data_IF_571834678252
#
_entry.id   IF_571834678252
#
_cell.length_a   1.000
_cell.length_b   1.000
_cell.length_c   1.000
_cell.angle_alpha   90.00
_cell.angle_beta   90.00
_cell.angle_gamma   90.00
#
_symmetry.space_group_name_H-M   'P 1'
#
loop_
_entity.id
_entity.type
_entity.pdbx_description
1 polymer ?
#
# COMPACT_ATOMS: atom_id res chain seq x y z
N UNK A 1 17.67 -23.25 -12.52
CA UNK A 1 16.63 -23.72 -13.97
C UNK A 1 15.74 -24.80 -13.28
N UNK A 2 14.63 -24.84 -12.87
CA UNK A 2 13.47 -26.25 -12.56
C UNK A 2 13.49 -27.00 -12.98
N UNK A 3 13.79 -27.93 -12.39
CA UNK A 3 13.80 -29.56 -13.03
C UNK A 3 12.12 -29.95 -12.81
N UNK A 4 11.77 -30.67 -13.97
CA UNK A 4 10.84 -31.28 -13.92
C UNK A 4 9.82 -31.95 -13.16
N UNK A 5 10.72 -32.41 -11.65
CA UNK A 5 10.04 -33.08 -10.95
C UNK A 5 9.50 -32.28 -9.86
N UNK A 6 10.08 -30.62 -10.00
CA UNK A 6 9.99 -29.75 -9.14
C UNK A 6 8.59 -28.96 -9.69
N UNK A 7 8.38 -29.28 -10.74
CA UNK A 7 6.92 -28.79 -11.57
C UNK A 7 5.81 -29.47 -10.58
N UNK A 8 5.80 -30.74 -11.39
CA UNK A 8 5.64 -31.62 -10.83
C UNK A 8 4.69 -31.72 -9.36
N UNK A 9 6.11 -31.38 -8.30
CA UNK A 9 5.53 -32.02 -6.88
C UNK A 9 4.77 -30.42 -6.83
N UNK A 10 4.82 -29.10 -7.45
CA UNK A 10 4.47 -27.94 -7.04
C UNK A 10 2.71 -28.31 -8.14
N UNK A 11 2.66 -28.74 -9.02
CA UNK A 11 1.06 -29.15 -9.76
C UNK A 11 0.32 -30.10 -8.55
N UNK A 12 1.43 -31.00 -7.62
CA UNK A 12 0.36 -32.13 -6.98
C UNK A 12 0.00 -31.71 -6.07
N UNK A 13 1.11 -30.91 -4.71
CA UNK A 13 0.26 -29.68 -4.03
C UNK A 13 -0.60 -29.00 -4.26
N UNK A 14 -0.52 -28.01 -5.32
CA UNK A 14 -1.47 -27.36 -5.59
C UNK A 14 -2.44 -27.89 -6.01
N UNK A 15 -2.83 -29.17 -6.66
CA UNK A 15 -4.21 -29.86 -7.07
C UNK A 15 -4.51 -30.39 -6.13
N UNK A 16 -4.01 -30.92 -4.78
CA UNK A 16 -4.47 -31.99 -3.57
C UNK A 16 -4.64 -30.83 -2.53
N UNK A 17 -4.13 -29.46 -2.62
CA UNK A 17 -4.89 -28.78 -1.49
C UNK A 17 -6.07 -27.94 -2.30
N UNK A 18 -6.56 -27.92 -3.57
CA UNK A 18 -7.21 -27.37 -4.54
C UNK A 18 -8.72 -28.17 -3.88
N UNK A 19 -8.47 -29.50 -4.08
CA UNK A 19 -9.57 -31.05 -4.27
C UNK A 19 -9.69 -30.86 -2.74
N UNK A 20 -8.82 -30.97 -1.73
CA UNK A 20 -9.24 -31.02 -0.24
C UNK A 20 -10.05 -29.87 0.07
N UNK A 21 -10.16 -28.80 -0.59
CA UNK A 21 -10.48 -27.77 0.26
C UNK A 21 -12.32 -27.61 -0.46
N UNK A 22 -12.31 -27.49 -2.00
CA UNK A 22 -13.02 -27.20 -3.09
C UNK A 22 -14.35 -28.76 -2.94
N UNK A 23 -13.93 -29.62 -2.73
CA UNK A 23 -15.00 -30.65 -2.10
C UNK A 23 -14.97 -31.11 -0.54
N UNK A 24 -14.60 -30.41 -0.12
CA UNK A 24 -14.65 -30.73 1.67
C UNK A 24 -14.69 -31.62 1.54
N UNK A 25 -13.26 -31.78 0.95
CA UNK A 25 -13.03 -33.10 2.24
C UNK A 25 -12.98 -34.59 1.17
N UNK A 26 -14.02 -34.35 0.19
CA UNK A 26 -14.62 -35.71 -0.26
C UNK A 26 -15.81 -35.36 0.02
N UNK A 27 -16.56 -34.59 0.69
CA UNK A 27 -18.19 -34.75 1.06
C UNK A 27 -18.97 -34.02 -0.53
N UNK A 28 -18.41 -33.25 -1.06
CA UNK A 28 -19.00 -32.71 -2.36
C UNK A 28 -17.97 -32.32 -3.75
N UNK A 29 -17.90 -34.13 -4.25
CA UNK A 29 -17.55 -34.48 -5.35
C UNK A 29 -17.23 -32.70 -6.64
N UNK A 30 -18.77 -32.86 -6.62
CA UNK A 30 -18.78 -31.41 -7.57
C UNK A 30 -18.22 -30.24 -7.37
N UNK A 31 -17.99 -30.20 -6.26
CA UNK A 31 -16.82 -29.22 -5.83
C UNK A 31 -15.83 -28.47 -6.85
N UNK A 32 -15.13 -29.73 -7.37
CA UNK A 32 -13.94 -29.72 -8.07
C UNK A 32 -13.95 -29.03 -9.38
N UNK A 33 -15.35 -29.20 -10.14
CA UNK A 33 -15.26 -28.28 -11.27
C UNK A 33 -16.15 -27.10 -10.74
N UNK A 34 -16.99 -26.81 -9.67
CA UNK A 34 -17.45 -25.74 -9.45
C UNK A 34 -17.00 -24.21 -9.22
N UNK A 35 -15.80 -25.14 -8.11
CA UNK A 35 -14.88 -24.25 -7.97
C UNK A 35 -13.93 -23.40 -8.97
N UNK A 36 -13.99 -23.88 -9.64
CA UNK A 36 -13.20 -23.08 -11.31
C UNK A 36 -13.96 -22.09 -12.01
N UNK A 37 -15.53 -22.81 -12.00
CA UNK A 37 -16.34 -22.52 -13.42
C UNK A 37 -17.29 -21.45 -12.44
N UNK A 38 -17.93 -21.53 -11.24
CA UNK A 38 -18.30 -20.68 -10.66
C UNK A 38 -17.87 -19.27 -10.00
N UNK A 39 -16.20 -19.30 -9.63
CA UNK A 39 -15.28 -18.61 -9.13
C UNK A 39 -15.70 -17.57 -10.83
N UNK A 40 -15.02 -18.21 -11.83
CA UNK A 40 -14.92 -17.55 -13.24
C UNK A 40 -16.12 -16.45 -13.59
N UNK A 41 -17.06 -17.62 -13.60
CA UNK A 41 -18.26 -17.35 -14.11
C UNK A 41 -19.38 -15.87 -13.24
N UNK A 42 -18.87 -15.56 -11.56
CA UNK A 42 -18.75 -15.03 -11.02
C UNK A 42 -18.28 -13.79 -11.26
N UNK A 43 -16.98 -13.55 -11.63
CA UNK A 43 -16.01 -12.86 -12.08
C UNK A 43 -16.39 -11.86 -13.27
N UNK A 44 -16.42 -12.64 -13.88
CA UNK A 44 -17.42 -12.49 -15.38
C UNK A 44 -18.49 -11.37 -15.08
N UNK A 45 -20.21 -11.99 -14.50
CA UNK A 45 -20.52 -11.30 -13.79
C UNK A 45 -20.69 -10.25 -13.15
N UNK A 46 -19.56 -9.83 -12.11
CA UNK A 46 -19.52 -8.45 -11.64
C UNK A 46 -18.76 -7.94 -12.82
N UNK A 47 -18.36 -7.75 -13.66
CA UNK A 47 -17.95 -6.75 -14.48
C UNK A 47 -18.92 -5.94 -14.82
N UNK A 48 -20.16 -6.26 -15.33
CA UNK A 48 -21.03 -5.70 -15.83
C UNK A 48 -22.10 -5.08 -14.45
N UNK A 49 -21.84 -5.47 -12.98
CA UNK A 49 -22.50 -4.60 -11.51
C UNK A 49 -21.69 -3.90 -11.73
N UNK A 50 -20.26 -3.42 -11.65
CA UNK A 50 -19.44 -2.33 -11.78
C UNK A 50 -19.16 -2.27 -10.11
N UNK A 51 -19.37 -2.86 -9.07
CA UNK A 51 -19.51 -2.68 -7.98
C UNK A 51 -18.18 -1.84 -7.63
N UNK A 52 -18.49 -0.71 -6.82
CA UNK A 52 -18.17 0.60 -6.71
C UNK A 52 -17.65 1.88 -7.53
N UNK A 53 -18.01 1.34 -8.86
CA UNK A 53 -18.31 2.43 -10.21
C UNK A 53 -16.84 3.42 -10.24
N UNK A 54 -15.98 3.03 -9.72
CA UNK A 54 -14.91 3.92 -9.70
C UNK A 54 -14.11 4.07 -10.54
N UNK A 55 -13.59 4.90 -10.99
CA UNK A 55 -12.44 4.73 -12.24
C UNK A 55 -11.18 3.90 -12.25
N UNK A 56 -11.02 3.38 -13.54
CA UNK A 56 -9.60 2.63 -14.01
C UNK A 56 -8.76 2.98 -12.77
N UNK A 57 -8.21 4.33 -12.66
CA UNK A 57 -7.06 4.57 -11.95
C UNK A 57 -7.27 4.44 -10.43
N UNK A 58 -8.08 4.32 -10.26
CA UNK A 58 -8.63 4.05 -8.28
C UNK A 58 -7.78 3.60 -7.70
N UNK A 59 -7.49 2.43 -7.70
CA UNK A 59 -6.52 1.62 -7.07
C UNK A 59 -4.68 2.71 -6.79
N UNK A 60 -4.86 3.48 -7.88
CA UNK A 60 -3.33 3.72 -7.52
C UNK A 60 -3.74 5.33 -6.69
N UNK A 61 -4.59 5.99 -7.11
CA UNK A 61 -5.00 6.82 -6.09
C UNK A 61 -5.21 6.22 -4.37
N UNK A 62 -5.47 5.50 -4.24
CA UNK A 62 -5.52 4.43 -3.20
C UNK A 62 -4.36 4.54 -2.57
N UNK A 63 -3.16 3.64 -3.60
CA UNK A 63 -1.78 3.46 -2.98
C UNK A 63 -0.86 5.02 -2.92
N UNK A 64 -1.17 5.54 -3.86
CA UNK A 64 -0.73 6.99 -3.23
C UNK A 64 -1.01 7.50 -2.46
N UNK A 65 -2.45 7.34 -1.52
CA UNK A 65 -2.99 8.41 -0.52
C UNK A 65 -2.50 7.35 0.64
N UNK A 66 -2.41 6.15 0.71
CA UNK A 66 -1.67 5.54 2.18
C UNK A 66 -0.56 5.10 2.04
N UNK A 67 -0.19 4.30 0.84
CA UNK A 67 1.20 3.95 1.40
C UNK A 67 2.69 4.28 0.34
N UNK A 68 3.11 5.94 1.50
CA UNK A 68 3.81 6.69 1.55
C UNK A 68 5.38 6.12 1.62
N UNK A 69 5.37 4.94 2.09
CA UNK A 69 6.94 4.43 2.14
C UNK A 69 6.87 3.40 0.91
N UNK A 70 5.96 2.42 0.42
CA UNK A 70 6.03 1.71 -0.70
C UNK A 70 6.07 2.65 -2.00
N UNK A 71 5.26 3.29 -2.09
CA UNK A 71 5.58 4.40 -3.30
C UNK A 71 6.73 5.38 -3.86
N UNK A 72 6.88 5.73 -2.19
CA UNK A 72 8.40 6.91 -2.38
C UNK A 72 9.29 5.95 -2.38
N UNK A 73 9.99 4.85 -1.89
CA UNK A 73 10.49 3.75 -2.31
C UNK A 73 10.77 2.95 -3.89
N UNK A 74 10.02 2.75 -4.13
CA UNK A 74 9.23 2.45 -5.53
C UNK A 74 10.01 3.30 -6.20
N UNK A 75 9.57 4.44 -6.58
CA UNK A 75 9.82 5.54 -7.45
C UNK A 75 11.73 5.80 -7.56
N UNK A 76 12.01 6.16 -6.27
CA UNK A 76 13.65 6.21 -6.05
C UNK A 76 13.97 4.94 -6.91
N UNK A 77 13.75 3.56 -6.80
CA UNK A 77 14.10 2.74 -6.84
C UNK A 77 14.21 2.64 -8.89
N UNK A 78 13.36 3.18 -9.41
CA UNK A 78 13.34 2.87 -10.77
C UNK A 78 14.32 4.42 -11.64
N UNK A 79 14.23 5.42 -10.47
CA UNK A 79 14.91 6.53 -11.23
C UNK A 79 16.23 6.83 -10.57
N UNK A 80 16.57 6.46 -9.17
CA UNK A 80 17.90 6.51 -8.72
C UNK A 80 18.55 5.15 -8.62
N UNK A 81 18.60 3.91 -8.49
CA UNK A 81 19.05 2.42 -8.25
C UNK A 81 19.62 1.96 -9.44
N UNK A 82 20.20 2.44 -10.13
CA UNK A 82 21.21 1.61 -11.31
C UNK A 82 21.48 0.10 -10.75
N UNK A 83 21.07 -0.56 -10.17
CA UNK A 83 21.18 -1.95 -9.86
C UNK A 83 21.10 -3.25 -11.07
N UNK A 84 21.90 -4.64 -10.98
CA UNK A 84 21.23 -5.55 -11.68
C UNK A 84 20.15 -6.34 -10.56
N UNK A 85 19.23 -6.65 -11.54
CA UNK A 85 17.67 -7.12 -11.12
C UNK A 85 17.95 -9.26 -11.01
N UNK A 86 17.77 -9.09 -9.55
CA UNK A 86 17.98 -10.78 -9.69
C UNK A 86 16.95 -11.39 -9.89
N UNK A 87 16.51 -12.76 -10.20
CA UNK A 87 15.41 -13.54 -10.36
C UNK A 87 14.03 -12.71 -10.02
N UNK A 88 14.45 -13.19 -8.48
CA UNK A 88 12.81 -13.17 -7.60
C UNK A 88 12.98 -11.44 -7.98
N UNK A 89 13.57 -10.60 -8.49
CA UNK A 89 12.92 -8.96 -8.16
C UNK A 89 12.44 -9.19 -9.88
N UNK A 90 12.72 -9.47 -10.44
CA UNK A 90 12.07 -9.23 -11.61
C UNK A 90 10.81 -10.18 -11.82
N UNK A 91 10.72 -11.32 -10.92
CA UNK A 91 9.42 -11.75 -10.67
C UNK A 91 8.76 -10.92 -10.35
N UNK A 92 8.91 -10.20 -8.97
CA UNK A 92 7.95 -9.03 -8.37
C UNK A 92 7.75 -7.75 -9.46
N UNK A 93 8.62 -7.58 -10.24
CA UNK A 93 8.17 -6.57 -11.06
C UNK A 93 7.15 -6.99 -12.23
N UNK A 94 6.75 -8.16 -12.60
CA UNK A 94 6.23 -9.10 -13.52
C UNK A 94 4.63 -8.72 -12.37
N UNK A 95 4.89 -9.10 -11.40
CA UNK A 95 3.84 -9.49 -10.58
C UNK A 95 3.13 -7.83 -10.00
N UNK A 96 3.67 -7.01 -9.85
CA UNK A 96 3.11 -5.92 -10.12
C UNK A 96 2.40 -5.26 -11.60
N UNK A 97 3.29 -5.06 -12.55
CA UNK A 97 2.59 -4.92 -13.71
C UNK A 97 1.06 -5.70 -13.84
N UNK A 98 1.65 -7.16 -14.13
CA UNK A 98 0.08 -7.78 -14.32
C UNK A 98 -0.85 -7.33 -13.32
N UNK A 99 -0.73 -7.52 -12.01
CA UNK A 99 -1.74 -6.94 -10.97
C UNK A 99 -2.24 -5.52 -11.62
N UNK A 100 -1.35 -4.45 -11.61
CA UNK A 100 -2.34 -3.44 -11.79
C UNK A 100 -3.13 -3.42 -13.40
N UNK A 101 -2.01 -3.98 -14.36
CA UNK A 101 -3.40 -3.94 -15.56
C UNK A 101 -4.41 -4.78 -15.37
N UNK A 102 -4.35 -6.10 -14.97
CA UNK A 102 -5.35 -6.71 -14.41
C UNK A 102 -6.76 -5.98 -13.32
N UNK A 103 -6.31 -5.29 -12.71
CA UNK A 103 -6.95 -4.29 -11.52
C UNK A 103 -7.62 -2.79 -12.05
N UNK A 104 -6.82 -2.50 -13.13
CA UNK A 104 -7.35 -1.35 -14.00
C UNK A 104 -7.90 -2.15 -15.15
N UNK A 105 -8.15 -3.26 -15.52
CA UNK A 105 -9.37 -3.67 -16.21
C UNK A 105 -10.44 -4.31 -15.73
N UNK A 106 -10.69 -4.95 -14.51
CA UNK A 106 -11.57 -5.05 -13.65
C UNK A 106 -12.54 -3.56 -13.53
N UNK A 107 -14.08 -4.38 -13.69
CA UNK A 107 -14.97 -3.27 -12.89
C UNK A 107 -15.07 -3.24 -11.57
N UNK A 108 -15.35 -3.72 -11.21
CA UNK A 108 -15.27 -4.15 -9.63
C UNK A 108 -14.13 -3.44 -8.97
N UNK A 109 -14.11 -2.73 -8.33
CA UNK A 109 -13.48 -1.20 -7.62
C UNK A 109 -13.80 -1.35 -6.00
N UNK A 110 -13.60 -2.24 -5.13
CA UNK A 110 -12.92 -2.21 -4.03
C UNK A 110 -11.85 -1.88 -3.50
N UNK A 111 -11.96 -0.92 -2.07
CA UNK A 111 -11.15 -0.93 -1.44
C UNK A 111 -9.87 -1.99 -0.74
N UNK A 112 -10.57 -2.82 -0.58
CA UNK A 112 -9.69 -3.87 -0.31
C UNK A 112 -8.92 -4.79 -1.09
N UNK A 113 -9.12 -4.57 -2.23
CA UNK A 113 -8.96 -5.38 -3.30
C UNK A 113 -7.30 -4.43 -3.59
N UNK A 114 -7.05 -3.65 -2.73
CA UNK A 114 -5.32 -2.93 -3.13
C UNK A 114 -4.30 -3.44 -2.69
N UNK A 115 -4.87 -4.68 -1.56
CA UNK A 115 -4.21 -5.52 -0.97
C UNK A 115 -3.38 -6.35 -1.73
N UNK A 116 -4.13 -6.80 -2.83
CA UNK A 116 -3.49 -7.56 -3.97
C UNK A 116 -2.12 -7.14 -4.67
N UNK A 117 -2.69 -5.39 -5.29
CA UNK A 117 -1.49 -4.84 -5.64
C UNK A 117 -0.25 -4.37 -4.68
N UNK A 118 -0.96 -3.89 -3.23
CA UNK A 118 0.35 -3.30 -2.69
C UNK A 118 0.89 -4.66 -2.15
N UNK A 119 0.88 -5.92 -2.01
CA UNK A 119 2.06 -6.88 -1.45
C UNK A 119 3.13 -7.09 -2.44
N UNK A 120 3.25 -7.28 -3.52
CA UNK A 120 4.15 -7.48 -4.47
C UNK A 120 5.14 -6.05 -4.56
N UNK A 121 4.26 -5.56 -4.64
CA UNK A 121 5.25 -3.90 -4.49
C UNK A 121 6.06 -3.68 -3.20
N UNK A 122 5.41 -3.87 -1.95
CA UNK A 122 5.93 -4.09 -0.49
C UNK A 122 7.60 -4.88 -0.13
N UNK A 123 7.02 -6.37 -1.06
CA UNK A 123 7.99 -7.73 -0.92
C UNK A 123 9.47 -6.77 -1.93
N UNK A 124 8.83 -6.41 -3.21
CA UNK A 124 10.36 -5.94 -4.23
C UNK A 124 10.90 -4.49 -3.48
N UNK A 125 9.96 -3.62 -2.73
CA UNK A 125 10.28 -2.07 -1.62
C UNK A 125 11.23 -3.00 -0.67
N UNK A 126 10.82 -4.16 -0.15
CA UNK A 126 11.70 -4.81 0.65
C UNK A 126 13.34 -5.19 -0.02
N UNK A 127 13.42 -5.35 -0.48
CA UNK A 127 14.56 -6.20 -1.15
C UNK A 127 15.43 -4.83 -1.38
N UNK A 128 15.09 -3.38 -1.94
CA UNK A 128 15.79 -2.60 -1.84
C UNK A 128 16.11 -1.72 -0.71
N UNK A 129 15.16 -2.08 0.45
CA UNK A 129 15.67 -1.32 1.44
C UNK A 129 16.40 -2.16 2.53
N UNK A 130 16.86 -3.65 2.02
CA UNK A 130 17.51 -4.19 2.76
C UNK A 130 19.38 -4.16 2.30
N UNK A 131 18.72 -3.90 0.43
CA UNK A 131 20.33 -2.81 0.33
C UNK A 131 20.31 -2.15 1.04
N UNK A 132 19.94 -0.64 0.86
CA UNK A 132 20.07 0.69 1.76
C UNK A 132 20.55 0.31 2.87
N UNK A 133 20.12 -0.37 3.38
CA UNK A 133 20.47 -0.63 5.45
C UNK A 133 21.67 -1.26 5.25
N UNK A 134 21.84 -2.35 3.93
CA UNK A 134 23.47 -2.96 4.43
C UNK A 134 24.39 -1.72 3.76
N UNK A 135 24.07 -1.16 2.62
CA UNK A 135 25.10 -0.20 2.16
C UNK A 135 25.24 1.11 3.55
N UNK A 136 24.25 1.18 4.05
CA UNK A 136 24.63 1.85 5.78
C UNK A 136 25.38 1.68 6.60
N UNK A 137 25.03 0.09 7.14
CA UNK A 137 25.73 -0.20 8.15
C UNK A 137 27.00 -0.42 7.51
N UNK A 138 27.56 -0.56 6.00
CA UNK A 138 28.88 -0.86 6.15
C UNK A 138 29.98 0.06 5.63
N UNK A 139 29.23 1.96 5.76
CA UNK A 139 29.59 2.96 6.21
C UNK A 139 30.06 3.62 7.51
N UNK A 140 30.83 4.67 7.67
CA UNK A 140 30.98 5.55 8.64
C UNK A 140 29.61 6.28 9.22
N UNK A 141 28.79 5.62 9.86
CA UNK A 141 27.68 5.91 10.59
C UNK A 141 27.58 7.00 11.16
N UNK A 142 29.01 7.53 11.65
CA UNK A 142 28.61 8.99 11.98
C UNK A 142 28.57 9.84 11.31
N UNK A 143 29.13 9.99 9.98
CA UNK A 143 28.93 10.76 9.07
C UNK A 143 27.34 11.00 8.50
N UNK A 144 27.04 9.50 7.89
CA UNK A 144 25.52 9.63 8.06
C UNK A 144 24.31 10.04 8.76
N UNK A 145 24.65 9.88 10.31
CA UNK A 145 23.83 10.41 11.01
C UNK A 145 24.06 12.01 11.28
N UNK A 146 25.08 12.41 10.79
CA UNK A 146 25.06 14.06 10.74
C UNK A 146 24.48 14.39 9.75
N UNK A 147 24.60 14.04 8.27
CA UNK A 147 23.73 14.81 6.89
C UNK A 147 22.43 13.73 7.22
N UNK A 148 21.60 12.70 8.02
CA UNK A 148 20.21 12.30 7.93
C UNK A 148 19.79 13.76 8.86
N UNK A 149 20.45 14.21 10.27
CA UNK A 149 19.80 15.02 10.64
C UNK A 149 20.08 16.62 10.44
N UNK A 150 21.31 16.90 9.57
CA UNK A 150 20.63 17.93 8.88
C UNK A 150 19.57 17.94 7.76
N UNK A 151 19.63 16.90 6.88
CA UNK A 151 18.62 16.76 6.08
C UNK A 151 17.08 16.70 6.60
N UNK A 152 16.54 15.85 7.92
CA UNK A 152 15.68 16.14 8.12
C UNK A 152 15.22 17.39 9.27
N UNK A 153 16.34 18.38 9.60
CA UNK A 153 15.80 19.86 10.05
C UNK A 153 15.74 20.75 9.04
N UNK A 154 16.13 20.45 7.51
CA UNK A 154 16.03 20.95 6.81
C UNK A 154 14.72 21.21 6.17
N UNK A 155 14.04 19.58 6.16
CA UNK A 155 12.83 19.09 5.41
C UNK A 155 11.80 19.44 6.26
N UNK A 156 12.31 19.53 7.62
CA UNK A 156 10.90 19.99 8.79
C UNK A 156 10.64 21.34 8.26
N UNK A 157 11.89 22.24 8.71
CA UNK A 157 11.27 23.56 8.09
C UNK A 157 11.13 23.85 6.80
N UNK A 158 11.40 23.52 5.58
CA UNK A 158 10.27 23.45 4.43
C UNK A 158 8.79 23.42 4.84
N UNK A 159 9.15 22.02 5.33
CA UNK A 159 7.09 21.75 5.32
C UNK A 159 6.78 23.23 6.16
N UNK A 160 7.05 23.74 7.42
CA UNK A 160 6.61 24.48 7.92
C UNK A 160 6.35 25.73 7.59
N UNK A 161 7.81 26.26 6.81
CA UNK A 161 7.23 27.78 5.67
C UNK A 161 5.94 27.39 4.47
N UNK A 162 6.46 26.22 3.67
CA UNK A 162 5.19 26.22 2.79
C UNK A 162 3.85 25.98 3.57
N UNK A 163 3.80 25.45 4.63
CA UNK A 163 2.36 25.26 5.18
C UNK A 163 2.29 26.85 6.15
N UNK A 164 2.61 27.78 6.33
CA UNK A 164 3.13 28.93 7.03
C UNK A 164 2.87 29.87 5.34
N UNK A 165 3.76 29.98 4.52
CA UNK A 165 3.50 30.93 3.28
C UNK A 165 1.90 30.31 2.61
N UNK A 166 1.45 29.28 2.44
CA UNK A 166 0.77 28.88 1.04
C UNK A 166 -0.57 28.40 1.71
N UNK A 167 -0.90 28.90 3.00
CA UNK A 167 -1.87 28.65 4.34
C UNK A 167 -2.60 26.94 3.67
N UNK A 168 -1.67 25.81 3.18
CA UNK A 168 -2.30 24.41 2.64
C UNK A 168 -2.85 23.70 3.81
N UNK A 169 -4.08 23.65 4.29
CA UNK A 169 -4.61 23.08 5.25
C UNK A 169 -4.32 21.47 4.92
N UNK A 170 -4.30 20.87 3.81
CA UNK A 170 -4.09 19.65 3.33
C UNK A 170 -2.74 19.31 3.63
N UNK A 171 -2.62 18.42 4.14
CA UNK A 171 -1.09 17.49 4.83
C UNK A 171 -0.63 16.87 2.99
N UNK A 172 -0.97 16.34 2.48
CA UNK A 172 -0.56 15.53 1.45
C UNK A 172 -0.38 16.15 0.28
N UNK A 173 -1.17 17.60 0.38
CA UNK A 173 -0.42 18.54 -0.98
C UNK A 173 0.84 19.10 -0.68
N UNK A 174 0.97 19.30 0.58
CA UNK A 174 2.29 19.83 1.02
C UNK A 174 3.27 19.03 1.16
N UNK A 175 3.10 17.55 1.86
CA UNK A 175 3.78 16.89 1.13
C UNK A 175 4.50 16.38 -0.16
N UNK A 176 3.64 16.19 -1.26
CA UNK A 176 3.46 16.28 -2.46
C UNK A 176 4.54 17.46 -2.61
N UNK A 177 4.80 18.74 -2.49
CA UNK A 177 5.24 19.67 -2.73
C UNK A 177 6.88 19.98 -2.33
N UNK A 178 6.78 19.36 -0.85
CA UNK A 178 8.07 19.05 -0.22
C UNK A 178 8.96 18.13 -0.80
N UNK A 179 8.15 16.77 -1.48
CA UNK A 179 8.77 15.82 -2.45
C UNK A 179 9.59 16.35 -3.74
N UNK A 180 9.06 17.43 -4.56
CA UNK A 180 9.28 17.43 -5.38
C UNK A 180 10.44 18.44 -5.17
N UNK A 181 10.48 19.42 -4.33
CA UNK A 181 11.22 20.08 -3.79
C UNK A 181 12.53 18.96 -3.22
N UNK A 182 12.45 18.59 -3.03
CA UNK A 182 13.83 17.26 -2.54
C UNK A 182 14.15 16.75 -3.83
N UNK A 183 13.40 16.37 -4.32
CA UNK A 183 13.61 15.58 -5.85
C UNK A 183 14.61 16.72 -6.73
N UNK A 184 14.26 18.12 -6.72
CA UNK A 184 15.09 18.99 -7.27
C UNK A 184 15.93 19.25 -6.84
N UNK A 185 16.39 19.37 -5.09
CA UNK A 185 17.34 19.40 -4.56
C UNK A 185 18.46 18.20 -5.08
N UNK A 186 17.65 17.10 -4.71
CA UNK A 186 18.94 15.85 -5.13
C UNK A 186 18.91 15.97 -6.39
N UNK A 187 18.94 16.21 -7.16
CA UNK A 187 19.23 16.45 -8.94
C UNK A 187 20.06 17.51 -9.05
N UNK A 188 19.99 18.19 -8.59
CA UNK A 188 20.62 19.92 -8.16
C UNK A 188 21.95 19.38 -7.92
N UNK A 189 21.97 18.76 -6.39
CA UNK A 189 23.38 18.52 -5.99
C UNK A 189 24.26 17.33 -7.01
N UNK A 190 23.28 16.03 -7.14
CA UNK A 190 24.11 15.45 -8.03
C UNK A 190 24.29 15.64 -8.83
N UNK A 191 24.17 16.91 -10.03
CA UNK A 191 25.03 17.55 -10.95
C UNK A 191 26.04 18.50 -10.87
N UNK A 192 25.58 18.59 -9.25
CA UNK A 192 27.42 19.75 -8.61
C UNK A 192 28.45 19.29 -8.16
N UNK A 193 28.25 17.93 -7.32
CA UNK A 193 28.77 17.01 -7.00
C UNK A 193 29.95 16.76 -7.60
N UNK A 194 31.47 16.77 -7.59
CA UNK A 194 32.06 16.37 -8.39
C UNK A 194 32.74 15.39 -7.76
N UNK A 195 32.68 15.03 -6.44
CA UNK A 195 33.36 14.17 -5.33
C UNK A 195 32.42 12.80 -5.53
N UNK A 196 32.24 11.65 -6.01
CA UNK A 196 31.94 10.53 -6.21
C UNK A 196 31.65 10.12 -4.62
N UNK A 197 32.40 10.18 -3.75
CA UNK A 197 32.08 9.49 -2.69
C UNK A 197 31.29 10.02 -1.60
N UNK A 198 31.31 11.45 -1.75
CA UNK A 198 30.56 12.27 -0.54
C UNK A 198 28.85 12.33 -1.65
N UNK A 199 28.44 12.24 -2.51
CA UNK A 199 27.22 12.00 -3.04
C UNK A 199 26.73 10.73 -2.82
N UNK A 200 28.03 9.69 -2.62
CA UNK A 200 27.02 8.32 -2.19
C UNK A 200 26.79 8.34 -0.98
N UNK A 201 27.51 9.42 0.02
CA UNK A 201 26.83 8.96 1.52
C UNK A 201 26.03 10.01 1.57
N UNK A 202 25.65 11.23 1.02
CA UNK A 202 24.17 12.14 0.61
C UNK A 202 23.37 11.12 0.42
N UNK A 203 23.26 10.56 -0.44
CA UNK A 203 22.17 9.78 -1.33
C UNK A 203 21.43 8.52 -0.47
N UNK A 204 22.61 8.36 0.70
CA UNK A 204 21.60 6.71 1.60
C UNK A 204 21.46 7.52 2.94
N UNK A 205 21.98 8.84 3.46
CA UNK A 205 21.73 9.71 4.28
C UNK A 205 19.82 10.57 3.78
N UNK A 206 19.76 10.25 2.56
CA UNK A 206 18.46 10.94 1.86
C UNK A 206 17.75 9.77 1.86
N UNK A 207 18.03 8.78 1.84
CA UNK A 207 16.92 7.63 1.49
C UNK A 207 16.80 7.33 3.20
N UNK A 208 17.51 7.46 3.97
CA UNK A 208 17.30 7.03 5.41
C UNK A 208 15.99 8.35 5.99
N UNK A 209 15.67 9.91 5.54
CA UNK A 209 15.32 10.75 5.83
C UNK A 209 14.31 10.22 5.01
N UNK A 210 14.24 9.80 3.84
CA UNK A 210 12.94 9.93 2.99
C UNK A 210 12.02 8.65 4.08
N UNK A 211 12.47 7.35 4.15
CA UNK A 211 11.81 6.34 4.95
C UNK A 211 11.41 6.77 6.26
N UNK A 212 12.26 7.52 6.76
CA UNK A 212 11.64 7.98 8.23
C UNK A 212 10.24 8.85 8.65
N UNK A 213 10.37 9.54 7.23
CA UNK A 213 9.15 10.86 7.07
C UNK A 213 8.16 9.86 6.27
N UNK A 214 8.19 9.35 5.35
CA UNK A 214 7.08 8.28 5.00
C UNK A 214 6.43 7.68 5.63
N UNK A 215 7.52 6.49 6.72
CA UNK A 215 7.42 5.54 7.74
C UNK A 215 6.32 6.27 8.65
N UNK A 216 6.06 7.47 9.06
CA UNK A 216 5.38 7.93 10.17
C UNK A 216 4.14 8.73 9.34
N UNK A 217 4.17 9.32 7.92
CA UNK A 217 3.02 9.49 7.33
C UNK A 217 2.02 7.99 7.40
N UNK A 218 2.92 7.51 6.48
CA UNK A 218 1.95 5.44 6.30
C UNK A 218 1.81 4.99 7.90
N UNK A 219 2.13 5.56 8.82
CA UNK A 219 1.59 4.96 9.93
C UNK A 219 0.54 5.56 10.97
N UNK A 220 0.62 6.96 10.70
CA UNK A 220 -0.42 7.91 10.92
C UNK A 220 -1.68 7.46 10.13
N UNK A 221 -1.49 7.44 8.93
CA UNK A 221 -2.64 7.17 7.86
C UNK A 221 -3.00 6.11 8.41
N UNK A 222 -2.43 5.04 8.77
CA UNK A 222 -3.19 3.58 9.21
C UNK A 222 -3.69 3.58 10.51
N UNK A 223 -3.02 4.69 11.40
CA UNK A 223 -4.04 4.59 12.97
C UNK A 223 -5.04 5.76 11.88
N UNK A 224 -5.26 6.36 11.79
CA UNK A 224 -6.36 7.58 11.69
C UNK A 224 -7.82 6.65 10.65
N UNK A 225 -7.51 5.92 9.79
CA UNK A 225 -7.79 4.99 9.11
C UNK A 225 -8.97 4.11 10.25
N UNK A 226 -8.00 3.10 10.58
CA UNK A 226 -8.29 2.14 11.35
C UNK A 226 -9.35 2.31 12.91
N UNK A 227 -8.83 3.45 13.38
CA UNK A 227 -9.00 3.78 14.35
C UNK A 227 -9.76 5.26 14.74
N UNK A 228 -9.60 5.92 14.09
CA UNK A 228 -10.71 7.29 14.17
C UNK A 228 -11.81 7.48 13.21
N UNK A 229 -11.51 7.08 11.86
CA UNK A 229 -12.21 7.74 11.02
C UNK A 229 -12.63 6.32 10.37
N UNK A 230 -12.66 4.91 11.02
CA UNK A 230 -12.80 3.74 10.42
C UNK A 230 -14.34 3.30 9.85
N UNK A 231 -15.35 4.48 10.26
CA UNK A 231 -17.10 4.96 10.01
C UNK A 231 -17.46 5.37 9.39
N UNK A 232 -16.21 6.81 9.01
CA UNK A 232 -16.82 8.33 8.94
C UNK A 232 -16.47 8.10 7.45
N UNK A 233 -17.20 8.82 6.57
CA UNK A 233 -17.15 8.46 4.96
C UNK A 233 -16.12 9.68 4.26
N UNK A 234 -15.39 10.34 5.29
CA UNK A 234 -14.02 11.18 4.68
C UNK A 234 -12.98 10.37 3.78
N UNK A 235 -12.34 9.35 3.88
CA UNK A 235 -11.64 8.63 4.11
C UNK A 235 -12.02 7.48 3.01
N UNK A 236 -11.13 7.15 1.84
CA UNK A 236 -11.68 6.43 0.38
C UNK A 236 -11.26 5.11 0.80
N UNK A 237 -10.59 4.45 1.22
CA UNK A 237 -10.76 3.14 2.69
C UNK A 237 -11.86 2.70 3.08
N UNK A 238 -12.61 3.43 3.55
CA UNK A 238 -14.35 3.18 3.77
C UNK A 238 -15.44 3.27 3.16
N UNK A 239 -15.56 1.88 2.82
CA UNK A 239 -16.58 1.44 2.04
C UNK A 239 -17.93 1.47 2.44
N UNK A 240 -18.37 0.89 3.32
CA UNK A 240 -19.06 0.49 4.55
C UNK A 240 -19.33 1.04 5.43
N UNK A 241 -20.11 2.40 5.40
CA UNK A 241 -20.63 3.43 6.47
C UNK A 241 -21.43 3.08 7.57
N UNK A 242 -20.76 2.93 8.94
CA UNK A 242 -22.12 3.13 9.74
C UNK A 242 -22.15 4.67 10.72
N UNK A 243 -23.28 5.12 10.65
CA UNK A 243 -23.46 6.46 11.55
C UNK A 243 -22.95 6.36 12.75
N UNK A 244 -21.97 6.84 13.58
CA UNK A 244 -21.85 6.66 14.91
C UNK A 244 -23.13 6.94 15.53
N UNK A 245 -24.29 7.65 14.92
CA UNK A 245 -25.38 7.52 16.18
C UNK A 245 -25.94 6.22 16.04
N UNK A 246 -25.62 5.63 14.96
CA UNK A 246 -26.35 3.94 14.94
C UNK A 246 -26.35 3.32 16.34
N UNK A 247 -24.98 3.69 17.29
CA UNK A 247 -24.79 3.00 18.40
C UNK A 247 -25.26 3.68 19.45
N UNK A 248 -25.56 4.86 19.64
CA UNK A 248 -26.42 5.74 20.34
C UNK A 248 -27.99 4.81 19.94
N UNK A 249 -28.55 5.02 18.96
CA UNK A 249 -30.10 4.47 18.88
C UNK A 249 -30.16 3.01 19.16
N UNK A 250 -29.42 2.29 18.94
CA UNK A 250 -28.94 0.97 19.92
C UNK A 250 -28.85 0.60 21.46
N UNK A 251 -28.58 1.64 21.83
CA UNK A 251 -28.01 1.94 23.21
C UNK A 251 -29.52 2.47 24.01
N UNK A 252 -30.20 3.41 23.12
CA UNK A 252 -31.40 4.37 23.43
C UNK A 252 -32.95 2.60 23.34
N UNK A 253 -32.46 1.92 22.34
CA UNK A 253 -33.52 0.78 21.76
C UNK A 253 -33.73 -0.28 23.08
N UNK A 254 -32.08 -0.48 23.77
CA UNK A 254 -32.31 -1.53 24.64
C UNK A 254 -32.01 -0.81 25.88
N UNK A 255 -32.19 0.32 26.70
CA UNK A 255 -32.89 1.32 27.56
C UNK A 255 -34.73 0.78 27.83
N UNK A 256 -34.44 1.07 26.47
CA UNK A 256 -36.15 1.06 26.57
C UNK A 256 -37.05 -0.35 26.83
N UNK A 257 -36.22 -1.15 25.77
CA UNK A 257 -36.81 -2.36 26.12
C UNK A 257 -36.41 -2.89 27.79
N UNK A 258 -35.66 -2.37 28.30
CA UNK A 258 -34.81 -3.02 30.05
C UNK A 258 -35.98 -2.81 31.02
N UNK A 259 -36.38 -1.19 29.80
CA UNK A 259 -37.65 -0.57 31.09
C UNK A 259 -38.83 -1.29 30.34
N UNK A 260 -39.48 -1.20 29.59
CA UNK A 260 -40.85 -1.60 28.89
C UNK A 260 -40.77 -3.14 28.15
N UNK A 261 -40.23 -3.94 28.82
CA UNK A 261 -40.07 -5.51 28.13
C UNK A 261 -39.64 -5.59 26.37
N UNK A 262 -40.46 -6.32 25.54
CA UNK A 262 -40.74 -6.53 24.52
C UNK A 262 -40.51 -5.03 23.52
N UNK A 263 -39.91 -4.54 22.60
CA UNK A 263 -39.71 -3.67 21.87
C UNK A 263 -40.07 -3.40 20.43
N UNK A 264 -41.34 -3.26 19.56
CA UNK A 264 -41.39 -3.73 18.37
C UNK A 264 -40.47 -2.31 17.50
N UNK A 265 -40.04 -2.57 16.41
CA UNK A 265 -39.03 -1.69 16.04
C UNK A 265 -39.77 -1.73 14.49
N UNK A 266 -40.48 -0.49 14.42
CA UNK A 266 -40.23 -0.52 13.08
C UNK A 266 -39.50 0.14 11.90
N UNK A 267 -38.62 -0.51 11.14
CA UNK A 267 -37.80 -0.28 10.17
C UNK A 267 -38.32 0.68 8.79
N UNK A 268 -38.57 1.46 8.30
CA UNK A 268 -39.31 1.83 6.95
C UNK A 268 -38.02 1.49 5.85
#
# INVERSE_FOLDING_TARGET
LWKGKTWFLIALFFWLIYLIFYTTLGSNPHGAATGIWQSLGYWLAQQEVARGSQPWYYFFVVIFSYEFVSMSLLFVSILVIKRKYIMYEKFLIYWIVANGLIYCIASEKMPWLTVHLIVPIILYVGCILGEIIRKIFNKNLGNILKQVLIISIITILGITLVNFVLDIKSILISFIFVWILILILFLLVKSSMLNKSYFLDFRYSFFSVLILITGVLTFRGAIDTSFYESDIPDEIMVYTQTSPHVHNLVKQIELYALENGQVKIAVD
#
